data_IF_237369820530
#
_entry.id   IF_237369820530
#
_cell.length_a   1.000
_cell.length_b   1.000
_cell.length_c   1.000
_cell.angle_alpha   90.00
_cell.angle_beta   90.00
_cell.angle_gamma   90.00
#
_symmetry.space_group_name_H-M   'P 1'
#
loop_
_entity.id
_entity.type
_entity.pdbx_description
1 polymer ?
#
# COMPACT_ATOMS: atom_id res chain seq x y z
N UNK A 1 18.63 -8.82 -0.65
CA UNK A 1 17.60 -9.36 -2.06
C UNK A 1 16.45 -7.72 -1.65
N UNK A 2 16.15 -7.60 -2.94
CA UNK A 2 14.90 -7.30 -3.15
C UNK A 2 13.59 -8.07 -3.88
N UNK A 3 12.50 -8.21 -3.40
CA UNK A 3 11.46 -8.98 -3.81
C UNK A 3 10.30 -7.33 -4.05
N UNK A 4 9.50 -7.63 -5.49
CA UNK A 4 7.99 -6.96 -5.19
C UNK A 4 6.87 -7.79 -5.70
N UNK A 5 5.60 -7.54 -5.26
CA UNK A 5 4.71 -8.41 -5.31
C UNK A 5 3.47 -7.79 -4.62
N UNK A 6 2.17 -8.39 -4.15
CA UNK A 6 1.04 -7.98 -3.80
C UNK A 6 0.48 -8.88 -2.55
N UNK A 7 0.52 -8.02 -1.54
CA UNK A 7 0.02 -8.95 -0.36
C UNK A 7 -1.54 -9.45 -0.36
N UNK A 8 -1.43 -11.14 -1.29
CA UNK A 8 -2.31 -11.63 -0.86
C UNK A 8 -3.41 -12.51 -0.17
N UNK A 9 -2.48 -12.57 1.38
CA UNK A 9 -3.28 -13.10 2.49
C UNK A 9 -2.39 -12.48 3.40
N UNK A 10 -2.79 -12.27 4.70
CA UNK A 10 -2.16 -12.29 6.23
C UNK A 10 -2.70 -13.10 7.08
N UNK A 11 -1.40 -14.00 6.90
CA UNK A 11 -2.26 -15.42 7.87
C UNK A 11 -1.70 -15.17 9.21
N UNK A 12 -0.62 -14.78 9.75
CA UNK A 12 -0.83 -14.18 10.88
C UNK A 12 0.22 -12.69 11.43
N UNK A 13 -0.63 -12.08 12.50
CA UNK A 13 -0.28 -10.72 12.94
C UNK A 13 -0.11 -11.16 14.31
N UNK A 14 0.96 -10.14 14.74
CA UNK A 14 1.30 -9.98 16.22
C UNK A 14 1.29 -8.27 16.29
N UNK A 15 -0.09 -8.09 17.26
CA UNK A 15 -0.37 -6.66 17.04
C UNK A 15 0.63 -6.10 17.99
N UNK A 16 1.10 -6.57 18.99
CA UNK A 16 2.29 -5.81 20.06
C UNK A 16 3.58 -5.86 19.71
N UNK A 17 4.36 -6.02 18.42
CA UNK A 17 5.38 -6.48 17.89
C UNK A 17 5.22 -6.22 16.37
N UNK A 18 4.20 -5.98 15.78
CA UNK A 18 4.14 -6.01 14.33
C UNK A 18 4.94 -7.06 13.93
N UNK A 19 5.02 -8.29 14.15
CA UNK A 19 5.72 -9.36 13.55
C UNK A 19 4.28 -10.16 12.89
N UNK A 20 4.57 -10.21 10.85
CA UNK A 20 3.99 -11.26 9.90
C UNK A 20 4.09 -12.09 9.64
N UNK A 21 3.45 -12.87 9.05
CA UNK A 21 3.58 -14.19 8.46
C UNK A 21 2.43 -13.74 7.03
N UNK A 22 2.73 -13.49 6.03
CA UNK A 22 1.49 -13.33 4.90
C UNK A 22 1.85 -13.67 3.76
N UNK A 23 1.43 -13.64 2.67
CA UNK A 23 1.41 -14.21 1.23
C UNK A 23 1.57 -13.33 0.39
N UNK A 24 2.47 -13.35 -0.51
CA UNK A 24 3.02 -12.37 -1.47
C UNK A 24 3.00 -13.09 -2.59
N UNK A 25 2.06 -12.35 -3.57
CA UNK A 25 1.79 -12.40 -4.79
C UNK A 25 2.76 -12.02 -5.82
N UNK A 26 3.70 -12.63 -6.41
CA UNK A 26 4.82 -12.11 -7.01
C UNK A 26 4.39 -12.38 -9.17
N UNK A 27 5.30 -11.89 -9.74
CA UNK A 27 4.98 -12.37 -11.22
C UNK A 27 5.17 -13.52 -11.51
N UNK A 28 6.32 -14.47 -10.56
CA UNK A 28 6.25 -15.95 -11.08
C UNK A 28 5.12 -16.91 -10.14
N UNK A 29 5.05 -16.37 -9.17
CA UNK A 29 4.62 -17.35 -7.89
C UNK A 29 4.12 -16.66 -6.73
N UNK A 30 3.08 -17.08 -5.55
CA UNK A 30 2.63 -16.81 -4.21
C UNK A 30 3.61 -17.76 -3.06
N UNK A 31 4.77 -16.60 -2.96
CA UNK A 31 5.78 -16.69 -1.62
C UNK A 31 5.03 -16.79 -0.42
N UNK A 32 5.35 -17.36 0.88
CA UNK A 32 5.63 -16.52 2.20
C UNK A 32 6.51 -15.51 2.38
N UNK A 33 6.30 -14.86 3.10
CA UNK A 33 6.78 -13.59 4.02
C UNK A 33 7.11 -13.69 5.08
N UNK A 34 7.78 -13.19 6.03
CA UNK A 34 8.01 -13.17 7.33
C UNK A 34 9.12 -12.01 8.00
N UNK A 35 8.29 -11.31 8.76
CA UNK A 35 9.26 -9.80 9.33
C UNK A 35 8.39 -8.97 10.06
N UNK A 36 8.85 -7.70 10.64
CA UNK A 36 8.29 -6.87 11.42
C UNK A 36 7.79 -5.87 10.18
N UNK A 37 5.91 -5.74 10.42
CA UNK A 37 5.55 -4.53 9.44
C UNK A 37 4.99 -3.77 10.72
N UNK A 38 4.65 -2.49 10.18
CA UNK A 38 3.92 -1.39 11.06
C UNK A 38 2.73 -1.61 10.29
N UNK A 39 2.45 -1.41 9.23
CA UNK A 39 1.33 -1.18 8.85
C UNK A 39 1.66 -2.32 7.16
N UNK A 40 0.39 -2.99 7.07
CA UNK A 40 0.78 -4.43 5.94
C UNK A 40 -0.59 -4.34 5.65
N UNK A 41 -1.30 -4.75 4.13
CA UNK A 41 -2.53 -4.80 4.62
C UNK A 41 -2.82 -5.61 3.10
N UNK A 42 -4.02 -6.52 3.06
CA UNK A 42 -4.26 -6.55 1.68
C UNK A 42 -4.63 -6.42 0.61
N UNK A 43 -4.51 -6.61 -0.57
CA UNK A 43 -3.81 -5.87 -1.70
C UNK A 43 -3.20 -5.03 -1.44
N UNK A 44 -2.29 -4.76 -1.20
CA UNK A 44 -1.02 -3.55 -0.77
C UNK A 44 -0.03 -4.14 -1.86
N UNK A 45 0.47 -3.82 -2.73
CA UNK A 45 1.54 -3.47 -3.46
C UNK A 45 2.89 -3.20 -2.41
N UNK A 46 3.75 -3.78 -2.23
CA UNK A 46 5.05 -3.96 -1.84
C UNK A 46 6.47 -4.35 -2.07
N UNK A 47 7.68 -3.67 -2.09
CA UNK A 47 8.69 -3.79 -2.30
C UNK A 47 9.58 -4.59 -1.10
N UNK A 48 9.85 -5.43 -0.88
CA UNK A 48 10.63 -6.42 0.08
C UNK A 48 12.12 -6.50 -0.17
N UNK A 49 12.69 -5.83 1.07
CA UNK A 49 14.10 -6.04 1.36
C UNK A 49 14.50 -7.06 1.72
N UNK A 50 15.23 -8.19 1.84
CA UNK A 50 15.55 -9.39 2.72
C UNK A 50 16.38 -10.85 1.91
N UNK A 51 16.06 -11.63 2.91
CA UNK A 51 16.78 -13.45 2.30
C UNK A 51 15.75 -14.34 2.61
N UNK A 52 15.79 -15.28 1.74
CA UNK A 52 15.18 -16.87 1.61
C UNK A 52 15.87 -17.10 2.79
N UNK A 53 14.71 -18.06 3.76
CA UNK A 53 15.12 -19.00 5.19
C UNK A 53 14.42 -19.97 4.97
N UNK A 54 14.57 -21.24 5.90
CA UNK A 54 14.45 -21.92 6.07
C UNK A 54 13.53 -22.71 7.10
N UNK A 55 12.36 -22.57 7.58
CA UNK A 55 11.75 -23.08 8.84
C UNK A 55 11.36 -24.23 9.06
N UNK A 56 11.81 -25.32 9.99
CA UNK A 56 11.58 -26.96 10.03
C UNK A 56 10.17 -27.18 9.77
N UNK A 57 9.26 -26.75 10.20
CA UNK A 57 7.91 -26.72 9.72
C UNK A 57 7.13 -26.04 8.95
N UNK A 58 7.91 -24.92 8.16
CA UNK A 58 6.49 -24.29 7.58
C UNK A 58 7.37 -24.08 6.17
N UNK A 59 8.67 -24.63 5.58
CA UNK A 59 9.49 -24.63 4.59
C UNK A 59 9.73 -23.16 4.24
N UNK A 60 10.34 -22.92 3.33
CA UNK A 60 11.16 -22.00 2.71
C UNK A 60 10.04 -20.62 2.77
N UNK A 61 10.69 -19.61 3.09
CA UNK A 61 9.86 -18.08 3.30
C UNK A 61 11.20 -17.07 3.42
N UNK A 62 10.24 -16.38 3.01
CA UNK A 62 11.55 -14.90 2.56
C UNK A 62 11.31 -13.81 4.06
N UNK A 63 12.26 -13.59 4.40
CA UNK A 63 12.64 -13.04 5.69
C UNK A 63 12.80 -11.53 5.26
N UNK A 64 11.86 -10.36 5.24
CA UNK A 64 12.14 -9.27 4.90
C UNK A 64 12.57 -8.68 6.23
N UNK A 65 13.84 -7.48 6.18
CA UNK A 65 13.93 -6.94 7.23
C UNK A 65 13.63 -5.20 7.08
N UNK A 66 13.41 -4.94 5.82
CA UNK A 66 12.49 -3.52 5.30
C UNK A 66 11.34 -3.98 4.44
N UNK A 67 10.06 -3.01 4.63
CA UNK A 67 8.92 -3.39 3.25
C UNK A 67 8.64 -1.91 3.06
N UNK A 68 8.45 -1.57 1.90
CA UNK A 68 7.94 -0.11 1.49
C UNK A 68 6.82 -0.60 1.07
N UNK A 69 5.76 0.40 1.25
CA UNK A 69 4.51 0.03 0.27
C UNK A 69 4.80 0.89 -1.41
N UNK A 70 4.20 0.21 -1.99
CA UNK A 70 4.68 1.57 -3.35
C UNK A 70 3.65 1.79 -4.17
N UNK A 71 3.15 2.51 -5.20
CA UNK A 71 2.16 3.01 -5.82
C UNK A 71 1.94 1.75 -6.51
N UNK A 72 0.58 1.10 -6.97
CA UNK A 72 0.55 0.01 -7.99
C UNK A 72 0.61 0.96 -9.49
N UNK A 73 0.79 0.27 -10.42
CA UNK A 73 1.50 0.32 -11.58
C UNK A 73 0.57 -0.26 -12.65
N UNK A 74 -0.21 -1.22 -11.98
CA UNK A 74 -1.35 -2.10 -13.07
C UNK A 74 -2.49 -1.76 -12.65
N UNK A 75 -3.52 -1.56 -13.60
CA UNK A 75 -4.64 -1.43 -13.48
C UNK A 75 -5.99 -2.20 -12.24
N UNK A 76 -5.46 -3.55 -12.21
CA UNK A 76 -6.26 -4.09 -11.55
C UNK A 76 -5.47 -3.46 -9.50
N UNK A 77 -4.18 -3.43 -9.64
CA UNK A 77 -3.85 -2.71 -8.72
C UNK A 77 -4.03 -1.25 -7.55
N UNK A 78 -4.14 -0.91 -9.16
CA UNK A 78 -4.70 0.58 -9.27
C UNK A 78 -6.51 0.69 -8.30
N UNK A 79 -7.12 -0.03 -9.09
CA UNK A 79 -8.27 -0.16 -8.49
C UNK A 79 -8.60 -0.56 -7.01
N UNK A 80 -8.13 -1.83 -6.92
CA UNK A 80 -8.04 -2.46 -5.74
C UNK A 80 -7.23 -1.32 -4.58
N UNK A 81 -6.36 -0.33 -4.67
CA UNK A 81 -5.68 0.42 -3.83
C UNK A 81 -6.90 2.27 -3.69
N UNK A 82 -7.31 1.87 -4.34
CA UNK A 82 -8.17 3.31 -4.56
C UNK A 82 -9.35 3.32 -3.84
N UNK A 83 -9.93 1.73 -4.30
CA UNK A 83 -11.07 1.18 -3.45
C UNK A 83 -10.95 0.60 -1.96
N UNK A 84 -9.74 0.57 -1.94
CA UNK A 84 -9.22 -0.04 -0.26
C UNK A 84 -9.76 0.80 1.00
N UNK A 85 -10.14 2.02 0.67
CA UNK A 85 -10.25 2.67 1.97
C UNK A 85 -9.51 3.69 2.05
N UNK A 86 -8.16 3.54 1.51
CA UNK A 86 -6.80 4.60 1.95
C UNK A 86 -7.14 6.03 2.02
N UNK A 87 -7.66 5.85 1.03
CA UNK A 87 -8.23 7.38 0.30
C UNK A 87 -9.31 7.80 0.77
N UNK A 88 -9.50 8.27 1.90
CA UNK A 88 -11.11 8.62 2.14
C UNK A 88 -12.14 9.53 0.83
N UNK A 89 -13.32 8.78 1.06
CA UNK A 89 -14.31 9.51 -0.30
C UNK A 89 -14.09 8.65 -1.38
N UNK A 90 -13.10 7.41 -1.79
CA UNK A 90 -13.04 6.92 -2.66
C UNK A 90 -13.55 5.83 -2.02
N UNK A 91 -14.49 5.17 -2.93
CA UNK A 91 -15.05 3.79 -2.49
C UNK A 91 -14.70 2.57 -3.70
N UNK A 92 -14.87 2.11 -3.45
CA UNK A 92 -15.13 0.41 -4.85
C UNK A 92 -15.60 0.87 -6.07
N UNK A 93 -17.05 1.48 -5.83
CA UNK A 93 -17.42 2.07 -7.18
C UNK A 93 -17.11 3.20 -7.44
N UNK A 94 -16.47 4.03 -6.84
CA UNK A 94 -15.60 5.17 -8.09
C UNK A 94 -14.43 4.99 -7.96
N UNK A 95 -13.64 3.78 -7.31
CA UNK A 95 -12.51 3.43 -7.61
C UNK A 95 -12.41 2.63 -9.28
N UNK A 96 -14.14 2.29 -9.56
CA UNK A 96 -13.81 1.33 -10.79
C UNK A 96 -14.03 2.31 -11.61
N UNK A 97 -14.75 3.31 -11.80
CA UNK A 97 -15.21 4.77 -12.44
C UNK A 97 -14.05 5.31 -13.15
N UNK A 98 -13.45 5.50 -11.72
CA UNK A 98 -11.98 6.11 -12.25
C UNK A 98 -10.74 5.53 -12.80
N UNK A 99 -10.73 4.28 -12.76
CA UNK A 99 -10.03 3.28 -13.60
C UNK A 99 -10.40 2.89 -14.59
N UNK A 100 -11.70 2.61 -15.07
CA UNK A 100 -12.53 2.40 -16.55
C UNK A 100 -12.09 4.07 -16.79
N UNK A 101 -12.31 4.93 -16.66
CA UNK A 101 -11.59 6.56 -17.59
C UNK A 101 -10.38 6.61 -17.56
N UNK A 102 -9.41 6.00 -16.72
CA UNK A 102 -7.89 6.67 -16.94
C UNK A 102 -7.01 5.62 -17.01
N UNK A 103 -7.57 4.27 -16.69
CA UNK A 103 -6.90 3.35 -16.66
C UNK A 103 -5.36 3.28 -15.64
N UNK A 104 -4.15 3.05 -16.03
CA UNK A 104 -2.97 3.21 -15.21
C UNK A 104 -2.55 4.57 -15.07
N UNK A 105 -3.42 5.12 -15.66
CA UNK A 105 -2.65 6.24 -15.04
C UNK A 105 -3.84 7.26 -14.04
N UNK A 106 -4.43 6.85 -13.52
CA UNK A 106 -5.67 7.13 -13.05
C UNK A 106 -5.04 7.58 -11.35
N UNK A 107 -3.90 7.13 -10.95
CA UNK A 107 -3.15 7.86 -9.74
C UNK A 107 -2.17 9.60 -9.91
N UNK A 108 -1.92 9.24 -11.90
CA UNK A 108 -1.30 10.40 -11.77
C UNK A 108 -2.36 11.42 -12.29
N UNK A 109 -3.67 10.97 -12.63
CA UNK A 109 -4.84 11.76 -12.70
C UNK A 109 -5.25 12.43 -11.30
N UNK A 110 -5.11 11.81 -10.47
CA UNK A 110 -5.86 12.46 -9.34
C UNK A 110 -4.21 12.97 -8.48
N UNK A 111 -3.53 12.88 -9.09
CA UNK A 111 -2.17 13.81 -8.43
C UNK A 111 -1.74 15.34 -8.88
N UNK A 112 -1.80 15.24 -10.48
CA UNK A 112 -1.49 16.41 -11.67
C UNK A 112 -2.18 16.92 -11.79
N UNK A 113 -4.09 15.98 -12.36
CA UNK A 113 -5.06 16.93 -13.22
C UNK A 113 -6.14 16.01 -12.49
N UNK A 114 -6.29 16.67 -11.26
CA UNK A 114 -7.41 16.08 -10.55
C UNK A 114 -8.78 16.76 -10.93
N UNK A 115 -8.94 18.14 -11.64
CA UNK A 115 -10.23 18.67 -11.97
C UNK A 115 -10.73 17.61 -13.29
N UNK A 116 -10.04 17.08 -13.74
CA UNK A 116 -10.18 15.53 -14.79
C UNK A 116 -11.22 14.83 -14.22
N UNK A 117 -11.22 14.48 -12.56
CA UNK A 117 -12.44 13.55 -12.16
C UNK A 117 -13.67 13.64 -12.61
N UNK A 118 -14.05 15.23 -12.53
CA UNK A 118 -15.46 15.53 -12.92
C UNK A 118 -15.91 15.59 -14.84
N UNK A 119 -15.24 14.59 -15.10
CA UNK A 119 -15.49 13.57 -16.51
C UNK A 119 -16.22 12.30 -15.86
N UNK A 120 -16.17 12.36 -15.05
CA UNK A 120 -16.58 11.20 -14.19
C UNK A 120 -18.07 11.56 -13.42
N UNK A 121 -19.20 10.78 -14.08
CA UNK A 121 -20.49 10.78 -13.61
C UNK A 121 -20.82 10.03 -12.09
N UNK A 122 -21.22 11.47 -11.27
CA UNK A 122 -21.06 11.19 -9.44
C UNK A 122 -19.95 11.49 -8.98
N UNK A 123 -18.97 11.99 -9.71
CA UNK A 123 -17.94 13.18 -9.29
C UNK A 123 -18.35 14.32 -9.39
N UNK A 124 -18.73 15.46 -8.57
CA UNK A 124 -19.09 16.57 -8.43
C UNK A 124 -17.80 17.37 -7.85
N UNK A 125 -17.89 18.83 -8.13
CA UNK A 125 -16.96 20.02 -7.42
C UNK A 125 -16.44 19.48 -5.89
N UNK A 126 -17.70 18.92 -4.92
CA UNK A 126 -17.45 19.20 -3.33
C UNK A 126 -17.02 17.95 -3.30
N UNK A 127 -17.02 16.58 -3.98
CA UNK A 127 -16.59 15.29 -3.86
C UNK A 127 -14.96 15.46 -4.31
N UNK A 128 -14.84 16.08 -5.09
CA UNK A 128 -13.49 16.35 -5.80
C UNK A 128 -12.34 17.02 -4.77
N UNK A 129 -13.03 18.04 -4.06
CA UNK A 129 -12.70 18.65 -3.06
C UNK A 129 -12.14 18.03 -2.11
N UNK A 130 -13.42 16.70 -1.51
CA UNK A 130 -12.85 16.02 -0.23
C UNK A 130 -11.86 15.14 -1.38
N UNK A 131 -11.81 14.31 -1.96
CA UNK A 131 -10.62 13.21 -2.80
C UNK A 131 -9.24 14.03 -2.53
N UNK A 132 -9.30 15.40 -3.03
CA UNK A 132 -7.72 16.04 -3.28
C UNK A 132 -7.48 16.13 -1.81
N UNK A 133 -8.26 16.91 -0.79
CA UNK A 133 -8.18 16.71 0.49
C UNK A 133 -7.33 15.53 1.24
N UNK A 134 -8.10 14.46 0.92
CA UNK A 134 -7.73 13.01 1.41
C UNK A 134 -6.37 12.50 0.80
N UNK A 135 -6.17 12.91 -0.55
CA UNK A 135 -5.32 12.15 -1.15
C UNK A 135 -4.30 12.99 -0.70
N UNK A 136 -3.81 14.07 -0.51
CA UNK A 136 -2.92 15.19 0.06
C UNK A 136 -2.42 14.90 0.94
N UNK A 137 -3.56 14.27 1.97
CA UNK A 137 -3.40 14.06 3.91
C UNK A 137 -2.51 12.68 3.37
N UNK A 138 -2.87 11.46 2.75
CA UNK A 138 -2.42 10.11 2.36
C UNK A 138 -1.23 10.20 2.08
N UNK A 139 -0.95 11.10 0.71
CA UNK A 139 0.97 11.38 -0.01
C UNK A 139 1.51 12.12 1.65
N UNK A 140 1.46 12.66 2.35
CA UNK A 140 2.17 13.36 3.48
C UNK A 140 2.52 12.35 4.59
N UNK A 141 1.83 11.43 4.79
CA UNK A 141 1.41 10.59 5.81
C UNK A 141 2.58 9.36 5.40
N UNK A 142 2.56 9.31 3.66
CA UNK A 142 3.84 8.39 3.65
C UNK A 142 5.20 9.11 3.60
N UNK A 143 5.44 10.43 2.80
CA UNK A 143 6.70 11.05 3.10
C UNK A 143 7.37 10.84 4.22
N UNK A 144 6.16 11.30 5.44
CA UNK A 144 6.81 11.38 6.52
C UNK A 144 7.55 9.74 6.95
N UNK A 145 6.79 8.96 6.67
CA UNK A 145 7.15 7.31 7.06
C UNK A 145 7.94 7.35 6.35
N UNK A 146 8.44 7.28 4.53
CA UNK A 146 9.33 6.68 3.95
C UNK A 146 10.39 7.64 4.57
N UNK A 147 10.76 9.05 5.14
CA UNK A 147 11.49 9.85 5.20
C UNK A 147 12.16 9.35 7.26
N UNK A 148 11.48 8.39 7.88
CA UNK A 148 11.86 8.05 9.11
C UNK A 148 12.37 6.56 8.75
N UNK A 149 12.10 6.02 8.16
CA UNK A 149 12.45 4.85 7.65
C UNK A 149 13.52 5.02 7.36
N UNK A 150 14.44 6.04 6.28
CA UNK A 150 15.57 6.72 5.63
C UNK A 150 16.65 6.75 6.79
N UNK A 151 16.16 7.25 8.15
CA UNK A 151 16.80 7.48 9.45
C UNK A 151 17.43 6.18 10.03
N UNK A 152 17.17 5.14 9.94
CA UNK A 152 17.36 3.78 10.33
C UNK A 152 16.61 3.53 11.58
N UNK A 153 15.73 4.29 11.93
CA UNK A 153 14.82 4.01 13.19
C UNK A 153 13.39 2.99 12.82
N UNK A 154 14.07 1.94 13.43
CA UNK A 154 12.45 1.30 13.17
C UNK A 154 11.40 1.18 13.77
N UNK A 155 10.61 1.00 12.69
CA UNK A 155 9.38 1.29 12.57
C UNK A 155 8.33 1.63 14.10
N UNK A 156 9.03 0.64 14.96
CA UNK A 156 8.35 0.83 16.76
C UNK A 156 8.88 2.01 17.32
N UNK A 157 10.08 2.78 17.04
CA UNK A 157 10.30 3.92 17.07
C UNK A 157 9.41 5.14 16.77
N UNK A 158 8.99 5.33 15.25
CA UNK A 158 8.64 6.03 14.35
C UNK A 158 7.01 6.28 15.18
N UNK A 159 6.38 5.04 15.73
CA UNK A 159 5.13 5.50 16.30
C UNK A 159 4.87 6.52 17.59
N UNK A 160 6.64 6.62 18.70
CA UNK A 160 6.32 7.23 19.60
C UNK A 160 6.48 8.88 19.47
N UNK A 161 7.01 8.82 18.21
CA UNK A 161 7.17 10.04 17.69
C UNK A 161 5.69 11.04 17.49
N UNK A 162 4.71 10.50 16.27
CA UNK A 162 3.53 10.68 15.47
C UNK A 162 2.58 10.74 16.91
N UNK A 163 2.67 10.02 17.95
CA UNK A 163 1.40 10.54 18.97
C UNK A 163 2.32 11.04 20.43
N UNK A 164 2.62 11.94 19.93
CA UNK A 164 2.99 13.94 20.34
C UNK A 164 2.50 15.14 19.94
#
# INVERSE_FOLDING_TARGET
MEIQGIIEDIVYRNEENGYTVAKLYTEDDSITIVGIATFIRKDEPVLLEGDFTYHDKFGEQFKFEQIKSIMPSSVIGIKNYLGSGLIPNIGPKTADKIVDRFGDKALDIIQYYPERLLEIDGIGKKKLEKIMQSFDEQREAREVVVALQEFNISANQSMKIYKQ
#
